data_IF_509019122962
#
_entry.id   IF_509019122962
#
_cell.length_a   1.000
_cell.length_b   1.000
_cell.length_c   1.000
_cell.angle_alpha   90.00
_cell.angle_beta   90.00
_cell.angle_gamma   90.00
#
_symmetry.space_group_name_H-M   'P 1'
#
loop_
_entity.id
_entity.type
_entity.pdbx_description
1 polymer ?
#
# COMPACT_ATOMS: atom_id res chain seq x y z
N UNK A 1 4.98 8.41 -22.99
CA UNK A 1 4.12 8.99 -24.15
C UNK A 1 2.68 7.95 -23.85
N UNK A 2 2.55 6.93 -24.19
CA UNK A 2 1.38 5.97 -24.20
C UNK A 2 0.74 5.62 -22.92
N UNK A 3 1.36 5.67 -21.38
CA UNK A 3 0.85 6.24 -20.07
C UNK A 3 -0.12 7.09 -20.27
N UNK A 4 0.97 8.74 -20.21
CA UNK A 4 0.04 10.23 -20.27
C UNK A 4 -1.20 9.88 -21.14
N UNK A 5 -1.37 9.57 -22.35
CA UNK A 5 -2.49 9.79 -22.92
C UNK A 5 -3.71 8.47 -22.77
N UNK A 6 -3.78 7.35 -21.88
CA UNK A 6 -3.91 6.39 -21.01
C UNK A 6 -5.07 7.43 -20.33
N UNK A 7 -4.34 7.92 -19.06
CA UNK A 7 -4.37 8.38 -18.14
C UNK A 7 -5.53 9.43 -18.26
N UNK A 8 -4.75 10.24 -19.45
CA UNK A 8 -5.86 11.02 -19.79
C UNK A 8 -6.77 10.66 -20.43
N UNK A 9 -6.81 10.22 -21.52
CA UNK A 9 -8.91 9.76 -21.56
C UNK A 9 -9.44 9.32 -20.61
N UNK A 10 -8.75 8.84 -19.80
CA UNK A 10 -9.51 8.49 -18.19
C UNK A 10 -10.07 9.63 -17.49
N UNK A 11 -9.09 10.43 -17.18
CA UNK A 11 -9.21 11.84 -17.11
C UNK A 11 -10.48 12.81 -17.83
N UNK A 12 -11.00 12.21 -19.00
CA UNK A 12 -11.64 13.51 -19.73
C UNK A 12 -12.82 12.65 -19.69
N UNK A 13 -12.78 11.37 -19.52
CA UNK A 13 -14.23 10.56 -19.17
C UNK A 13 -14.74 10.36 -18.16
N UNK A 14 -14.43 11.00 -16.99
CA UNK A 14 -15.07 10.68 -15.84
C UNK A 14 -15.02 12.02 -14.84
N UNK A 15 -15.75 12.67 -13.93
CA UNK A 15 -15.77 13.70 -13.14
C UNK A 15 -15.21 13.98 -11.76
N UNK A 16 -14.55 12.71 -11.44
CA UNK A 16 -14.32 12.15 -10.26
C UNK A 16 -12.65 12.01 -9.95
N UNK A 17 -12.08 12.69 -8.51
CA UNK A 17 -10.94 12.45 -8.55
C UNK A 17 -9.97 10.89 -8.52
N UNK A 18 -8.80 11.17 -9.52
CA UNK A 18 -8.41 9.89 -9.73
C UNK A 18 -7.24 10.09 -8.71
N UNK A 19 -6.73 8.47 -8.23
CA UNK A 19 -5.59 8.51 -7.53
C UNK A 19 -4.53 7.64 -8.53
N UNK A 20 -3.67 7.65 -9.62
CA UNK A 20 -2.67 6.62 -10.14
C UNK A 20 -2.22 5.28 -9.34
N UNK A 21 -2.22 4.41 -9.36
CA UNK A 21 -1.31 3.23 -9.03
C UNK A 21 -0.15 3.25 -9.85
N UNK A 22 1.23 3.28 -9.03
CA UNK A 22 1.89 2.74 -9.81
C UNK A 22 2.75 1.84 -8.73
N UNK A 23 2.60 0.44 -9.97
CA UNK A 23 3.14 -0.76 -9.27
C UNK A 23 3.84 -1.56 -10.15
N UNK A 24 5.40 -0.86 -10.54
CA UNK A 24 6.14 -1.71 -11.56
C UNK A 24 6.21 -3.20 -11.45
N UNK A 25 6.42 -3.78 -10.30
CA UNK A 25 6.41 -5.42 -10.10
C UNK A 25 4.98 -5.95 -10.59
N UNK A 26 4.04 -5.47 -10.94
CA UNK A 26 2.91 -6.06 -11.35
C UNK A 26 2.88 -5.89 -12.72
N UNK A 27 2.99 -4.25 -13.45
CA UNK A 27 2.74 -3.81 -14.36
C UNK A 27 3.55 -3.84 -15.39
N UNK A 28 5.02 -4.20 -14.75
CA UNK A 28 6.05 -4.31 -15.42
C UNK A 28 6.69 -3.04 -16.36
N UNK A 29 5.97 -1.58 -15.51
CA UNK A 29 6.06 -0.44 -16.73
C UNK A 29 6.03 0.41 -14.44
N UNK A 30 7.23 1.39 -14.50
CA UNK A 30 7.25 2.37 -13.88
C UNK A 30 7.16 3.73 -14.65
N UNK A 31 6.17 4.40 -13.51
CA UNK A 31 5.89 5.76 -14.12
C UNK A 31 6.81 7.12 -13.65
N UNK A 32 7.43 7.66 -14.22
CA UNK A 32 8.40 8.58 -14.12
C UNK A 32 7.94 9.87 -13.53
N UNK A 33 8.79 10.23 -12.46
CA UNK A 33 7.88 11.69 -12.04
C UNK A 33 7.56 12.59 -12.61
N UNK A 34 8.56 12.80 -13.85
CA UNK A 34 8.21 13.57 -14.92
C UNK A 34 6.86 13.48 -15.83
N UNK A 35 6.30 12.13 -16.34
CA UNK A 35 4.95 11.95 -16.38
C UNK A 35 4.33 11.84 -15.38
N UNK A 36 4.23 12.11 -14.39
CA UNK A 36 3.17 12.19 -12.78
C UNK A 36 3.16 13.63 -13.30
N UNK A 37 3.91 14.49 -13.11
CA UNK A 37 3.94 15.98 -13.54
C UNK A 37 2.96 16.45 -14.16
N UNK A 38 3.34 15.44 -15.45
CA UNK A 38 2.37 15.96 -16.82
C UNK A 38 0.88 16.07 -16.54
N UNK A 39 0.87 14.61 -15.85
CA UNK A 39 -0.35 14.14 -15.53
C UNK A 39 -0.87 14.39 -14.24
N UNK A 40 -0.35 15.69 -13.49
CA UNK A 40 -1.20 16.26 -12.26
C UNK A 40 -1.79 17.54 -12.59
N UNK A 41 -1.34 18.14 -14.20
CA UNK A 41 -1.77 19.26 -14.50
C UNK A 41 -3.63 19.14 -15.34
N UNK A 42 -3.66 17.62 -15.34
CA UNK A 42 -5.12 17.03 -15.91
C UNK A 42 -6.16 17.79 -14.41
N UNK A 43 -7.41 17.75 -15.09
CA UNK A 43 -7.95 18.20 -13.96
C UNK A 43 -8.41 17.19 -12.75
N UNK A 44 -8.44 16.38 -12.49
CA UNK A 44 -9.03 15.43 -12.05
C UNK A 44 -7.68 14.25 -11.36
N UNK A 45 -6.58 14.19 -12.11
CA UNK A 45 -5.65 13.34 -11.14
C UNK A 45 -4.90 14.46 -10.10
N UNK A 46 -5.16 13.58 -8.81
CA UNK A 46 -5.11 14.01 -7.41
C UNK A 46 -4.21 13.78 -7.12
N UNK A 47 -3.70 12.68 -7.02
CA UNK A 47 -2.15 12.19 -6.79
C UNK A 47 -1.82 10.54 -7.09
N UNK A 48 -0.99 9.78 -5.99
CA UNK A 48 -0.46 8.95 -6.50
C UNK A 48 -0.81 7.72 -5.42
N UNK A 49 -0.99 6.46 -5.71
CA UNK A 49 -0.39 5.31 -4.86
C UNK A 49 0.90 4.61 -4.81
N UNK A 50 1.85 5.09 -4.19
CA UNK A 50 3.56 4.40 -4.93
C UNK A 50 3.53 2.83 -4.22
N UNK A 51 3.74 2.00 -5.39
CA UNK A 51 4.22 0.78 -4.87
C UNK A 51 5.42 0.23 -5.16
N UNK A 52 6.27 1.69 -5.34
CA UNK A 52 8.00 1.36 -5.96
C UNK A 52 8.78 0.64 -5.16
N UNK A 53 8.20 1.47 -3.66
CA UNK A 53 9.42 1.42 -2.25
C UNK A 53 10.47 2.19 -2.32
N UNK A 54 10.47 3.31 -3.77
CA UNK A 54 11.17 4.37 -3.28
C UNK A 54 11.19 5.67 -2.57
N UNK A 55 11.50 5.97 -1.66
CA UNK A 55 11.10 6.92 -0.49
C UNK A 55 11.66 8.25 -1.19
N UNK A 56 12.92 7.80 -2.23
CA UNK A 56 13.19 9.33 -2.59
C UNK A 56 12.09 10.19 -4.14
N UNK A 57 11.15 9.16 -4.11
CA UNK A 57 9.84 9.77 -5.00
C UNK A 57 9.20 10.63 -3.97
N UNK A 58 9.26 10.41 -2.74
CA UNK A 58 8.27 11.26 -2.40
C UNK A 58 8.68 12.88 -1.98
N UNK A 59 9.98 13.03 -2.01
CA UNK A 59 10.47 14.29 -1.90
C UNK A 59 10.52 14.82 -3.59
N UNK A 60 11.14 13.85 -4.56
CA UNK A 60 11.25 14.28 -6.17
C UNK A 60 9.72 14.66 -6.16
N UNK A 61 8.83 14.48 -6.06
CA UNK A 61 7.32 14.45 -6.58
C UNK A 61 6.61 15.93 -5.79
N UNK A 62 6.86 16.12 -4.16
CA UNK A 62 6.64 17.04 -3.77
C UNK A 62 7.51 18.61 -4.29
N UNK A 63 8.67 18.34 -4.62
CA UNK A 63 9.47 18.86 -5.33
C UNK A 63 8.57 19.76 -6.94
N UNK A 64 8.04 18.44 -7.38
CA UNK A 64 8.14 18.78 -8.69
C UNK A 64 6.03 19.27 -9.05
N UNK A 65 5.62 18.85 -7.81
CA UNK A 65 4.02 19.06 -8.01
C UNK A 65 3.58 19.66 -6.60
N UNK A 66 4.51 20.08 -6.01
CA UNK A 66 4.14 20.63 -4.69
C UNK A 66 3.22 20.27 -3.82
N UNK A 67 2.72 20.41 -2.63
CA UNK A 67 1.89 19.81 -1.09
C UNK A 67 0.92 19.25 -1.38
N UNK A 68 -0.35 19.78 -2.72
CA UNK A 68 -1.51 19.23 -3.20
C UNK A 68 -1.62 18.14 -3.66
N UNK A 69 -0.16 17.89 -4.10
CA UNK A 69 -0.25 15.89 -4.42
C UNK A 69 -0.22 15.13 -3.97
N UNK A 70 -1.71 14.50 -4.19
CA UNK A 70 -1.78 13.22 -2.69
C UNK A 70 -0.85 12.23 -3.27
N UNK A 71 0.10 11.77 -1.97
CA UNK A 71 1.08 10.72 -1.81
C UNK A 71 0.76 9.84 -1.24
N UNK A 72 0.65 8.45 -1.42
CA UNK A 72 -0.25 7.14 -0.79
C UNK A 72 0.75 6.37 -0.79
N UNK A 73 1.38 5.86 -0.18
CA UNK A 73 2.09 4.39 0.44
C UNK A 73 1.49 3.35 -0.26
N UNK A 74 1.88 2.57 -1.35
CA UNK A 74 1.41 0.82 -1.83
C UNK A 74 1.62 -0.12 -1.44
N UNK A 75 2.80 0.19 -0.20
CA UNK A 75 3.87 -0.74 0.24
C UNK A 75 3.88 -0.49 1.95
N UNK A 76 3.29 -1.68 2.35
CA UNK A 76 3.18 -1.90 4.30
C UNK A 76 4.78 -1.91 4.57
N UNK A 77 6.11 -2.30 4.48
CA UNK A 77 6.77 -2.12 4.48
C UNK A 77 7.54 -1.03 4.80
N UNK A 78 7.42 -0.07 4.11
CA UNK A 78 7.82 1.42 4.01
C UNK A 78 6.89 2.38 4.45
N UNK A 79 5.98 2.13 4.67
CA UNK A 79 4.67 2.91 5.15
C UNK A 79 5.16 3.93 6.39
N UNK A 80 5.81 4.03 7.40
CA UNK A 80 6.23 4.88 8.29
C UNK A 80 7.43 5.34 7.74
N UNK A 81 8.17 5.31 7.05
CA UNK A 81 9.52 5.84 6.34
C UNK A 81 8.77 6.44 5.05
N UNK A 82 7.88 6.32 4.16
CA UNK A 82 7.10 7.04 3.55
C UNK A 82 6.29 8.37 3.73
N UNK A 83 5.56 8.06 5.45
CA UNK A 83 5.22 8.64 6.11
C UNK A 83 6.12 10.31 6.61
N UNK A 84 7.17 9.59 6.85
CA UNK A 84 8.04 10.63 7.69
C UNK A 84 9.23 11.32 6.64
N UNK A 85 8.95 10.65 4.98
CA UNK A 85 9.24 12.17 4.27
C UNK A 85 8.41 12.44 3.30
N UNK A 86 7.38 12.76 4.12
CA UNK A 86 5.44 13.48 3.51
C UNK A 86 5.11 12.90 3.05
N UNK A 87 4.54 11.89 2.82
CA UNK A 87 3.41 11.07 2.47
C UNK A 87 2.31 11.40 3.22
N UNK A 88 1.16 11.12 2.85
CA UNK A 88 -0.02 11.16 3.23
C UNK A 88 -0.99 10.46 3.90
N UNK A 89 -0.39 9.26 3.67
CA UNK A 89 -1.18 7.75 4.17
C UNK A 89 -0.94 6.66 3.27
N UNK A 90 -1.11 5.24 3.65
CA UNK A 90 -1.26 4.05 3.30
C UNK A 90 -2.16 3.66 2.75
N UNK A 91 -2.30 3.12 1.47
CA UNK A 91 -3.48 1.56 0.75
C UNK A 91 -2.97 0.53 1.45
N UNK A 92 -2.82 -0.20 2.19
CA UNK A 92 -1.83 -1.16 2.82
C UNK A 92 -2.78 -2.84 2.68
N UNK A 93 -2.26 -3.69 2.27
CA UNK A 93 -2.47 -4.80 2.44
C UNK A 93 -2.89 -5.67 3.42
N UNK A 94 -2.04 -5.21 4.77
CA UNK A 94 -2.42 -5.47 5.57
C UNK A 94 -3.11 -5.14 6.80
N UNK A 95 -3.72 -3.78 6.26
CA UNK A 95 -4.72 -3.04 7.02
C UNK A 95 -5.94 -4.09 6.60
N UNK A 96 -6.39 -4.82 5.98
CA UNK A 96 -7.53 -6.08 5.39
C UNK A 96 -7.08 -6.98 7.08
N UNK A 97 -6.60 -7.54 7.58
CA UNK A 97 -6.26 -8.68 8.46
C UNK A 97 -6.14 -7.49 9.67
N UNK A 98 -5.14 -6.61 10.15
CA UNK A 98 -4.80 -5.91 11.04
C UNK A 98 -5.67 -4.06 11.39
N UNK A 99 -6.57 -4.06 10.86
CA UNK A 99 -6.81 -2.70 10.36
C UNK A 99 -6.54 -1.44 11.55
N UNK A 100 -7.01 -2.05 13.09
CA UNK A 100 -6.57 -1.45 13.91
C UNK A 100 -4.81 -0.79 14.21
N UNK A 101 -4.64 -1.57 14.07
CA UNK A 101 -2.68 -1.35 14.12
C UNK A 101 -2.08 -0.58 12.58
N UNK A 102 -2.50 -1.17 11.59
CA UNK A 102 -2.27 0.01 10.39
C UNK A 102 -2.93 1.43 11.01
N UNK A 103 -4.13 1.29 11.37
CA UNK A 103 -4.84 2.92 11.70
C UNK A 103 -3.86 3.86 12.61
N UNK A 104 -3.27 3.15 13.80
CA UNK A 104 -2.96 3.48 14.92
C UNK A 104 -1.89 3.76 14.63
N UNK A 105 -1.11 2.94 13.35
CA UNK A 105 0.72 3.15 13.34
C UNK A 105 0.33 5.05 12.49
N UNK A 106 -0.24 4.90 11.34
CA UNK A 106 -0.67 6.47 10.59
C UNK A 106 -0.81 7.47 11.57
N UNK A 107 -1.51 7.38 12.45
CA UNK A 107 -1.65 8.47 13.37
C UNK A 107 -0.95 9.07 14.45
N UNK A 108 -0.24 7.73 14.75
CA UNK A 108 1.11 7.92 15.18
C UNK A 108 2.34 8.53 14.59
N UNK A 109 2.55 8.45 13.13
CA UNK A 109 2.98 9.30 12.06
C UNK A 109 2.77 10.59 11.75
N UNK A 110 1.44 10.89 12.04
CA UNK A 110 0.81 11.84 11.11
C UNK A 110 0.65 12.86 12.30
N UNK A 111 0.96 12.47 13.94
CA UNK A 111 1.34 12.92 15.26
C UNK A 111 2.49 13.72 15.67
N UNK A 112 3.57 12.99 14.83
CA UNK A 112 4.80 13.08 14.84
C UNK A 112 5.44 12.17 15.95
N UNK A 113 4.51 11.49 16.83
CA UNK A 113 4.92 10.01 17.56
C UNK A 113 5.74 8.92 16.98
N UNK A 114 7.00 9.02 16.55
CA UNK A 114 7.28 8.22 15.26
C UNK A 114 7.70 6.87 16.46
N UNK A 115 8.13 7.11 17.65
CA UNK A 115 8.67 6.45 18.44
C UNK A 115 7.23 4.84 19.15
N UNK A 116 5.86 5.50 18.81
CA UNK A 116 5.00 4.75 19.04
C UNK A 116 5.04 4.30 17.44
N UNK A 117 4.89 4.75 16.66
CA UNK A 117 4.88 4.37 15.05
C UNK A 117 5.79 3.17 14.92
N UNK A 118 7.45 3.34 15.33
CA UNK A 118 8.06 2.19 14.87
C UNK A 118 7.98 1.21 15.91
N UNK A 119 7.08 1.10 17.30
CA UNK A 119 7.08 -0.11 17.96
C UNK A 119 5.82 -0.97 17.07
N UNK A 120 4.81 -0.12 16.51
CA UNK A 120 3.70 -0.83 15.77
C UNK A 120 4.42 -1.55 14.25
N UNK A 121 5.00 -0.67 13.85
CA UNK A 121 5.78 -0.94 12.68
C UNK A 121 6.38 -2.65 12.37
N UNK A 122 7.29 -2.74 13.84
CA UNK A 122 8.14 -3.82 14.42
C UNK A 122 7.39 -5.23 14.43
N UNK A 123 5.96 -4.53 15.74
CA UNK A 123 5.22 -5.71 15.90
C UNK A 123 4.29 -6.38 14.02
N UNK A 124 4.14 -5.69 13.52
CA UNK A 124 3.07 -5.71 12.36
C UNK A 124 4.41 -6.58 11.25
N UNK A 125 5.47 -6.30 11.16
CA UNK A 125 6.59 -6.80 10.45
C UNK A 125 6.58 -7.84 9.87
N UNK A 126 6.85 -8.67 11.14
CA UNK A 126 6.67 -10.43 10.46
C UNK A 126 5.43 -11.03 9.82
N UNK A 127 3.90 -9.91 9.95
CA UNK A 127 2.70 -10.23 9.25
C UNK A 127 2.95 -9.49 7.65
N UNK A 128 3.36 -8.69 7.65
CA UNK A 128 4.09 -7.88 6.32
C UNK A 128 4.97 -8.75 5.48
N UNK A 129 5.23 -9.21 5.95
CA UNK A 129 6.57 -10.26 5.27
C UNK A 129 5.62 -11.73 4.84
N UNK A 130 4.73 -12.13 5.95
CA UNK A 130 4.13 -13.34 5.69
C UNK A 130 3.10 -13.50 4.59
N UNK A 131 2.39 -12.66 4.37
CA UNK A 131 1.20 -11.79 3.60
C UNK A 131 1.65 -12.13 2.07
N UNK A 132 3.02 -11.96 2.21
CA UNK A 132 3.53 -11.94 0.88
C UNK A 132 4.43 -12.69 0.36
N UNK A 133 4.79 -14.08 1.24
CA UNK A 133 5.16 -15.14 1.05
C UNK A 133 4.52 -15.98 -0.37
N UNK A 134 3.37 -15.51 -0.40
CA UNK A 134 2.83 -15.90 -1.84
C UNK A 134 1.81 -14.91 -2.23
N UNK A 135 1.20 -15.02 -3.60
CA UNK A 135 0.40 -14.09 -3.69
C UNK A 135 -0.38 -13.15 -2.38
N UNK A 136 -0.30 -11.94 -2.42
CA UNK A 136 -0.80 -11.03 -1.22
C UNK A 136 -2.22 -11.12 -1.03
N UNK A 137 -2.91 -11.19 -1.86
CA UNK A 137 -4.54 -11.54 -2.11
C UNK A 137 -4.59 -12.77 -1.27
N UNK A 138 -3.73 -13.91 -1.64
CA UNK A 138 -4.65 -15.19 -1.01
C UNK A 138 -3.90 -15.13 0.51
N UNK A 139 -2.61 -14.34 0.93
CA UNK A 139 -2.16 -14.07 2.24
C UNK A 139 -3.29 -13.42 3.03
N UNK A 140 -3.69 -12.21 2.52
CA UNK A 140 -4.95 -11.09 3.10
C UNK A 140 -6.25 -12.23 3.75
N UNK A 141 -6.86 -13.15 2.61
CA UNK A 141 -7.82 -13.49 2.69
C UNK A 141 -7.63 -14.98 3.67
N UNK A 142 -6.56 -15.25 4.25
CA UNK A 142 -6.02 -16.84 4.80
C UNK A 142 -6.26 -15.93 6.13
N UNK A 143 -5.23 -14.61 6.39
CA UNK A 143 -5.62 -14.03 7.26
C UNK A 143 -6.84 -13.40 8.12
N UNK A 144 -7.37 -13.43 7.06
CA UNK A 144 -9.17 -13.20 7.32
C UNK A 144 -9.97 -14.63 8.07
N UNK A 145 -9.71 -15.15 7.03
CA UNK A 145 -10.13 -16.56 7.54
C UNK A 145 -9.84 -17.41 8.76
N UNK A 146 -8.35 -16.79 9.35
CA UNK A 146 -8.24 -16.99 10.59
C UNK A 146 -9.28 -16.56 11.55
N UNK A 147 -9.38 -14.86 11.48
CA UNK A 147 -10.23 -14.49 12.15
C UNK A 147 -11.77 -14.02 11.81
N UNK A 148 -12.42 -15.74 11.27
CA UNK A 148 -13.50 -15.75 11.12
C UNK A 148 -14.54 -14.94 10.66
N UNK A 149 -13.84 -13.94 9.50
CA UNK A 149 -14.58 -13.47 8.92
C UNK A 149 -14.72 -13.64 7.65
N UNK A 150 -13.88 -14.38 7.05
CA UNK A 150 -14.76 -14.46 5.53
C UNK A 150 -13.83 -16.18 5.09
N UNK A 151 -14.34 -16.83 3.87
CA UNK A 151 -13.84 -17.78 3.52
C UNK A 151 -12.46 -17.23 2.62
N UNK A 152 -11.73 -18.47 2.67
CA UNK A 152 -10.63 -18.49 1.65
C UNK A 152 -10.02 -17.94 0.10
N UNK A 153 -11.07 -18.76 -0.54
CA UNK A 153 -11.29 -18.66 -2.02
C UNK A 153 -10.69 -17.74 -2.38
N UNK A 154 -10.32 -18.41 -4.11
CA UNK A 154 -9.62 -17.40 -4.49
C UNK A 154 -9.95 -17.39 -6.41
N UNK A 155 -10.01 -16.61 -7.36
CA UNK A 155 -10.47 -16.92 -8.19
C UNK A 155 -9.13 -17.38 -9.26
N UNK A 156 -8.99 -18.47 -9.68
CA UNK A 156 -8.29 -18.81 -10.78
C UNK A 156 -7.23 -17.61 -11.47
N UNK A 157 -6.13 -17.59 -11.74
CA UNK A 157 -5.10 -18.34 -11.72
C UNK A 157 -4.98 -18.08 -10.31
N UNK A 158 -5.21 -17.73 -9.40
CA UNK A 158 -4.64 -17.88 -7.94
C UNK A 158 -5.27 -18.95 -7.19
N UNK A 159 -4.56 -19.46 -6.09
CA UNK A 159 -4.90 -20.05 -5.57
C UNK A 159 -4.45 -20.11 -3.70
N UNK A 160 -5.59 -21.00 -3.22
CA UNK A 160 -4.79 -20.47 -1.41
C UNK A 160 -3.82 -20.51 -1.47
N UNK A 161 -3.74 -20.07 -0.15
CA UNK A 161 -1.97 -20.63 0.58
C UNK A 161 -1.75 -21.82 0.32
N UNK A 162 -0.77 -22.00 0.62
CA UNK A 162 0.14 -23.37 1.44
C UNK A 162 0.01 -23.68 2.46
N UNK A 163 -0.27 -25.03 2.98
CA UNK A 163 -0.39 -24.76 4.29
C UNK A 163 1.25 -24.55 4.84
N UNK A 164 2.57 -24.83 4.58
CA UNK A 164 3.31 -24.26 5.05
C UNK A 164 3.41 -22.42 5.40
N UNK A 165 2.89 -21.82 4.36
CA UNK A 165 2.40 -20.52 4.56
C UNK A 165 1.55 -19.97 4.96
N UNK A 166 0.68 -20.60 5.07
CA UNK A 166 -0.76 -20.74 6.14
C UNK A 166 -0.18 -20.46 7.61
N UNK A 167 0.80 -21.99 8.09
CA UNK A 167 1.44 -21.54 9.37
C UNK A 167 1.95 -20.60 9.50
N UNK A 168 2.84 -20.00 8.74
CA UNK A 168 3.68 -18.23 8.83
C UNK A 168 2.80 -17.71 9.43
N UNK A 169 1.70 -17.66 8.40
CA UNK A 169 0.96 -16.02 8.69
C UNK A 169 -0.18 -16.32 9.79
N UNK A 170 -0.32 -17.66 10.71
CA UNK A 170 -0.57 -17.66 11.32
C UNK A 170 0.03 -17.56 12.90
N UNK A 171 1.68 -17.93 12.90
CA UNK A 171 2.72 -17.57 13.49
C UNK A 171 2.47 -15.84 13.39
N UNK A 172 2.65 -15.12 12.69
CA UNK A 172 2.88 -13.64 12.60
C UNK A 172 1.89 -12.59 12.96
N UNK A 173 0.40 -13.50 12.79
CA UNK A 173 -0.84 -13.10 13.44
C UNK A 173 -0.85 -13.07 15.26
N UNK A 174 -0.35 -14.15 15.61
CA UNK A 174 -0.24 -14.50 16.94
C UNK A 174 0.96 -13.47 17.86
N UNK A 175 2.03 -13.17 16.84
CA UNK A 175 3.12 -12.28 17.09
C UNK A 175 2.39 -10.60 17.45
N UNK A 176 1.61 -10.69 16.27
CA UNK A 176 1.38 -9.05 16.12
C UNK A 176 -0.10 -8.98 17.35
N UNK A 177 -0.23 -10.13 17.89
CA UNK A 177 -1.74 -10.19 19.36
C UNK A 177 -2.98 -10.44 18.33
N UNK A 178 -3.17 -10.53 17.20
CA UNK A 178 -4.45 -10.49 16.61
C UNK A 178 -5.47 -11.85 16.82
N UNK A 179 -4.65 -12.74 17.23
CA UNK A 179 -4.94 -14.36 17.48
C UNK A 179 -4.62 -14.78 18.80
N UNK A 180 -4.98 -15.79 19.50
CA UNK A 180 -4.38 -16.80 20.36
C UNK A 180 -3.38 -17.83 20.16
#
# INVERSE_FOLDING_TARGET
EGMYQHFKAVNDAIGIPIIIYNIPPRSVVDMSVETMTRLFELKNIAGVKDATANLARVSQQRHAMGPDFIQLSGEDMTALAYMAAGGHGCISVVANVAPKLCADLMSAVMQGDYATGLNIQDRLTPLHDAVFKEPGLAGAKHGLKLLGRLEEEVRLPLMNVTPPTGKVIRDAMVHAGLIN
#
